data_IF_561564846930
#
_entry.id   IF_561564846930
#
_cell.length_a   1.000
_cell.length_b   1.000
_cell.length_c   1.000
_cell.angle_alpha   90.00
_cell.angle_beta   90.00
_cell.angle_gamma   90.00
#
_symmetry.space_group_name_H-M   'P 1'
#
loop_
_entity.id
_entity.type
_entity.pdbx_description
1 polymer ?
#
# COMPACT_ATOMS: atom_id res chain seq x y z
N UNK A 1 1.82 18.04 18.28
CA UNK A 1 1.76 18.14 17.17
C UNK A 1 0.46 18.58 16.65
N UNK A 2 0.01 19.49 15.80
CA UNK A 2 -1.27 19.70 15.61
C UNK A 2 -1.84 19.21 14.66
N UNK A 3 -0.61 18.81 13.56
CA UNK A 3 -1.33 18.14 11.54
C UNK A 3 -0.56 17.12 12.38
N UNK A 4 -0.02 15.85 13.32
CA UNK A 4 0.56 14.42 12.39
C UNK A 4 0.01 13.86 11.93
N UNK A 5 -1.54 13.81 11.57
CA UNK A 5 -2.36 12.78 10.36
C UNK A 5 -2.80 13.62 9.19
N UNK A 6 -1.90 14.78 9.53
CA UNK A 6 -2.27 15.32 7.18
C UNK A 6 -0.76 15.21 6.45
N UNK A 7 -0.74 13.73 6.57
CA UNK A 7 0.33 13.17 5.60
C UNK A 7 -0.81 12.63 4.70
N UNK A 8 0.31 12.44 3.59
CA UNK A 8 -0.41 11.50 2.03
C UNK A 8 -1.26 10.04 2.45
N UNK A 9 -1.02 9.58 3.42
CA UNK A 9 -1.18 7.59 3.77
C UNK A 9 -1.77 8.12 4.78
N UNK A 10 -2.29 9.47 5.85
CA UNK A 10 -3.11 9.62 6.86
C UNK A 10 -4.19 10.25 6.79
N UNK A 11 -4.74 10.24 7.85
CA UNK A 11 -6.05 11.20 8.40
C UNK A 11 -7.06 10.72 7.49
N UNK A 12 -7.25 9.49 6.72
CA UNK A 12 -8.65 9.48 6.13
C UNK A 12 -10.04 9.32 6.72
N UNK A 13 -9.61 9.13 8.53
CA UNK A 13 -10.93 8.69 8.98
C UNK A 13 -11.66 7.32 8.48
N UNK A 14 -11.10 6.60 7.75
CA UNK A 14 -11.87 5.22 7.17
C UNK A 14 -11.42 4.80 8.53
N UNK A 15 -12.80 4.52 9.66
CA UNK A 15 -13.00 3.37 10.43
C UNK A 15 -12.37 1.45 9.46
N UNK A 16 -11.28 1.54 10.47
CA UNK A 16 -10.62 -0.04 9.77
C UNK A 16 -11.32 -1.40 10.57
N UNK A 17 -12.05 -1.30 11.47
CA UNK A 17 -13.30 -2.30 11.97
C UNK A 17 -12.41 -3.47 11.88
N UNK A 18 -11.31 -3.76 13.08
CA UNK A 18 -10.98 -5.40 12.92
C UNK A 18 -11.47 -6.24 13.37
N UNK A 19 -12.40 -5.35 14.37
CA UNK A 19 -13.71 -6.31 15.27
C UNK A 19 -14.08 -7.30 13.98
N UNK A 20 -14.43 -6.98 12.81
CA UNK A 20 -15.11 -7.39 11.60
C UNK A 20 -14.78 -8.41 10.67
N UNK A 21 -13.19 -8.70 10.97
CA UNK A 21 -12.46 -9.37 9.95
C UNK A 21 -12.77 -10.86 10.60
N UNK A 22 -12.63 -11.62 9.33
CA UNK A 22 -12.94 -12.70 9.39
C UNK A 22 -14.65 -13.35 9.92
N UNK A 23 -15.49 -12.24 9.97
CA UNK A 23 -16.99 -12.34 10.46
C UNK A 23 -17.92 -12.14 8.58
N UNK A 24 -18.81 -12.26 9.38
CA UNK A 24 -19.80 -12.81 7.66
C UNK A 24 -20.21 -10.94 7.07
N UNK A 25 -19.73 -9.96 8.07
CA UNK A 25 -19.77 -8.59 8.06
C UNK A 25 -18.41 -8.33 7.20
N UNK A 26 -17.64 -8.97 6.96
CA UNK A 26 -16.30 -8.80 6.14
C UNK A 26 -16.68 -9.80 5.04
N UNK A 27 -17.88 -10.12 4.69
CA UNK A 27 -18.04 -10.50 3.35
C UNK A 27 -18.66 -9.34 2.34
N UNK A 28 -18.32 -9.06 1.33
CA UNK A 28 -19.03 -8.57 0.35
C UNK A 28 -20.51 -8.44 0.16
N UNK A 29 -21.30 -7.30 0.31
CA UNK A 29 -22.45 -7.42 -0.35
C UNK A 29 -22.89 -6.17 -1.26
N UNK A 30 -23.97 -6.29 -2.11
CA UNK A 30 -24.63 -5.24 -2.99
C UNK A 30 -23.96 -4.04 -2.49
N UNK A 31 -23.58 -2.69 -3.03
CA UNK A 31 -23.54 -1.43 -2.89
C UNK A 31 -22.39 -1.20 -2.27
N UNK A 32 -21.59 -2.53 -1.37
CA UNK A 32 -20.05 -2.16 -1.27
C UNK A 32 -19.02 -1.97 -2.17
N UNK A 33 -18.06 -1.16 -2.02
CA UNK A 33 -16.98 -0.51 -2.76
C UNK A 33 -15.29 -1.15 -2.61
N UNK A 34 -15.36 -1.30 -4.08
CA UNK A 34 -13.64 -2.17 -4.23
C UNK A 34 -13.05 -1.35 -5.02
N UNK A 35 -11.59 -1.08 -4.37
CA UNK A 35 -10.37 -0.85 -5.29
C UNK A 35 -9.86 -1.97 -5.97
N UNK A 36 -9.40 -1.51 -7.19
CA UNK A 36 -8.74 -2.67 -7.80
C UNK A 36 -6.90 -2.31 -8.31
N UNK A 37 -7.07 -3.85 -7.67
CA UNK A 37 -5.07 -4.19 -7.62
C UNK A 37 -4.63 -4.98 -8.90
N UNK A 38 -3.45 -4.10 -9.61
CA UNK A 38 -3.04 -5.32 -10.69
C UNK A 38 -1.46 -5.07 -10.84
N UNK A 39 -0.90 -6.27 -10.13
CA UNK A 39 1.04 -6.00 -10.27
C UNK A 39 1.28 -5.03 -9.69
N UNK A 40 1.11 -4.12 -8.48
CA UNK A 40 1.32 -3.04 -7.85
C UNK A 40 0.98 -1.90 -8.30
N UNK A 41 -0.20 -2.16 -9.62
CA UNK A 41 -0.62 -0.41 -9.72
C UNK A 41 -2.28 -0.66 -9.32
N UNK A 42 -3.21 0.42 -10.03
CA UNK A 42 -4.06 0.80 -9.18
C UNK A 42 -5.18 1.45 -10.22
N UNK A 43 -6.41 1.00 -10.41
CA UNK A 43 -7.35 1.80 -11.29
C UNK A 43 -7.82 3.07 -11.09
N UNK A 44 -7.17 4.00 -11.14
CA UNK A 44 -7.29 5.55 -11.16
C UNK A 44 -8.01 5.92 -12.11
N UNK A 45 -9.81 6.78 -11.16
CA UNK A 45 -10.68 7.25 -12.40
C UNK A 45 -10.17 9.11 -12.55
N UNK A 46 -9.53 8.93 -14.12
CA UNK A 46 -9.17 10.54 -14.47
C UNK A 46 -10.31 11.30 -14.86
N UNK A 47 -11.66 11.54 -14.77
CA UNK A 47 -12.69 12.21 -15.03
C UNK A 47 -13.24 12.65 -13.76
N UNK A 48 -12.62 12.07 -12.25
CA UNK A 48 -12.94 12.62 -11.18
C UNK A 48 -12.40 12.79 -10.07
N UNK A 49 -11.22 13.80 -10.73
CA UNK A 49 -10.45 14.56 -10.21
C UNK A 49 -8.73 13.65 -9.69
N UNK A 50 -8.56 12.59 -10.81
CA UNK A 50 -7.62 11.83 -10.20
C UNK A 50 -7.69 11.18 -8.93
N UNK A 51 -8.64 10.26 -8.47
CA UNK A 51 -8.94 9.52 -7.38
C UNK A 51 -8.92 7.95 -7.80
N UNK A 52 -8.59 7.44 -6.58
CA UNK A 52 -8.86 5.94 -6.78
C UNK A 52 -10.26 5.41 -7.40
N UNK A 53 -10.45 4.54 -8.52
CA UNK A 53 -11.57 3.89 -8.36
C UNK A 53 -12.13 3.07 -7.91
N UNK A 54 -13.50 3.60 -7.19
CA UNK A 54 -14.28 2.67 -6.89
C UNK A 54 -15.23 1.99 -7.23
N UNK A 55 -15.03 0.92 -7.43
CA UNK A 55 -16.38 -0.39 -8.01
C UNK A 55 -17.16 -0.32 -7.45
N UNK A 56 -18.42 -0.45 -7.17
CA UNK A 56 -19.86 -1.37 -6.53
C UNK A 56 -19.70 -2.58 -6.92
N UNK A 57 -20.14 -3.62 -5.65
CA UNK A 57 -20.44 -4.87 -5.80
C UNK A 57 -21.44 -4.93 -6.39
N UNK A 58 -22.18 -6.36 -6.75
CA UNK A 58 -21.35 -7.22 -7.41
C UNK A 58 -20.49 -6.56 -9.12
N UNK A 59 -19.42 -6.52 -8.87
CA UNK A 59 -18.83 -6.56 -10.36
C UNK A 59 -18.18 -7.39 -11.40
N UNK A 60 -18.24 -7.24 -12.32
CA UNK A 60 -17.48 -8.59 -13.55
C UNK A 60 -16.00 -8.80 -13.40
N UNK A 61 -15.51 -8.01 -12.95
CA UNK A 61 -13.75 -7.86 -12.89
C UNK A 61 -13.23 -8.26 -11.04
N UNK A 62 -14.87 -8.33 -10.21
CA UNK A 62 -14.03 -8.95 -9.26
C UNK A 62 -14.46 -10.38 -8.79
N UNK A 63 -13.54 -11.07 -8.60
CA UNK A 63 -13.30 -12.68 -8.16
C UNK A 63 -13.88 -12.48 -6.64
N UNK A 64 -14.83 -13.33 -6.34
CA UNK A 64 -15.17 -13.66 -4.86
C UNK A 64 -13.63 -14.58 -4.11
N UNK A 65 -12.35 -14.13 -4.75
CA UNK A 65 -11.33 -15.05 -3.88
C UNK A 65 -10.04 -13.92 -3.98
N UNK A 66 -9.29 -14.05 -2.88
CA UNK A 66 -8.52 -13.05 -3.21
C UNK A 66 -8.87 -11.68 -2.65
N UNK A 67 -9.96 -11.40 -1.98
CA UNK A 67 -10.59 -10.34 -1.16
C UNK A 67 -10.02 -9.77 0.24
N UNK A 68 -9.78 -8.27 -0.24
CA UNK A 68 -8.76 -7.63 1.44
C UNK A 68 -10.12 -6.99 1.48
N UNK A 69 -10.67 -6.96 2.89
CA UNK A 69 -11.56 -5.78 3.69
C UNK A 69 -10.31 -4.98 4.21
N UNK A 70 -10.83 -3.41 4.15
CA UNK A 70 -10.12 -2.59 4.32
C UNK A 70 -10.78 -1.72 5.57
N UNK A 71 -12.23 -1.97 5.76
CA UNK A 71 -12.80 -1.14 6.34
C UNK A 71 -14.36 -0.58 6.22
N UNK A 72 -15.01 0.61 7.34
CA UNK A 72 -16.15 0.56 6.41
C UNK A 72 -16.34 1.94 6.91
N UNK A 73 -17.49 2.75 6.01
CA UNK A 73 -17.86 4.00 6.49
C UNK A 73 -19.49 4.21 6.40
N UNK A 74 -20.05 4.79 7.23
CA UNK A 74 -21.51 4.75 6.69
C UNK A 74 -22.46 3.69 6.11
N UNK A 75 -22.32 2.74 7.10
CA UNK A 75 -22.33 0.89 6.88
C UNK A 75 -22.31 0.81 5.04
N UNK A 76 -20.86 1.25 4.51
CA UNK A 76 -20.26 0.60 3.58
C UNK A 76 -19.28 0.38 3.55
N UNK A 77 -18.79 -1.11 3.25
CA UNK A 77 -17.57 -1.86 3.05
C UNK A 77 -16.57 -1.13 2.09
N UNK A 78 -14.92 -1.56 2.25
CA UNK A 78 -14.63 -1.12 1.35
C UNK A 78 -13.53 -2.41 1.59
N UNK A 79 -13.27 -2.72 0.22
CA UNK A 79 -12.59 -4.09 -0.10
C UNK A 79 -11.47 -3.83 -1.26
N UNK A 80 -10.54 -4.55 -1.36
CA UNK A 80 -9.58 -4.61 -2.21
C UNK A 80 -9.44 -5.86 -3.01
N UNK A 81 -9.88 -5.73 -4.59
CA UNK A 81 -9.34 -6.91 -5.07
C UNK A 81 -7.97 -7.02 -6.03
N UNK A 82 -7.64 -8.48 -6.02
CA UNK A 82 -6.40 -8.35 -6.98
C UNK A 82 -6.65 -8.71 -8.08
N UNK A 83 -6.29 -9.02 -9.03
CA UNK A 83 -6.62 -8.98 -10.60
C UNK A 83 -5.29 -9.27 -11.59
N UNK A 84 -4.23 -9.81 -10.46
CA UNK A 84 -3.02 -9.74 -10.80
C UNK A 84 -3.02 -11.03 -11.86
N UNK A 85 -3.80 -11.97 -12.23
CA UNK A 85 -3.46 -12.92 -12.84
C UNK A 85 -4.10 -12.23 -14.35
N UNK A 86 -4.81 -11.37 -14.21
CA UNK A 86 -4.90 -11.00 -15.93
C UNK A 86 -4.12 -10.54 -16.68
N UNK A 87 -4.12 -11.05 -17.65
CA UNK A 87 -2.70 -10.14 -18.86
C UNK A 87 -3.58 -9.21 -19.91
N UNK A 88 -2.73 -7.95 -20.06
CA UNK A 88 -3.52 -6.97 -20.74
C UNK A 88 -2.75 -7.47 -22.41
N UNK A 89 -3.82 -7.16 -23.33
CA UNK A 89 -3.36 -7.43 -24.62
C UNK A 89 -2.48 -6.58 -25.40
N UNK A 90 -1.90 -5.17 -24.78
CA UNK A 90 -0.86 -4.40 -25.22
C UNK A 90 -0.08 -4.30 -23.77
N UNK A 91 1.06 -4.44 -24.38
CA UNK A 91 1.99 -4.60 -22.82
C UNK A 91 2.78 -3.43 -23.15
N UNK A 92 2.86 -2.48 -22.43
CA UNK A 92 3.94 -1.13 -22.67
C UNK A 92 5.21 -1.93 -21.70
N UNK A 93 6.28 -2.30 -22.40
CA UNK A 93 7.19 -2.24 -21.50
C UNK A 93 7.68 -1.93 -20.11
N UNK A 94 7.67 -2.17 -19.53
CA UNK A 94 8.34 -1.66 -18.25
C UNK A 94 9.87 -0.95 -18.30
N UNK A 95 9.86 0.27 -18.36
CA UNK A 95 10.92 0.74 -18.38
C UNK A 95 11.68 0.65 -16.91
N UNK A 96 11.42 0.39 -16.06
CA UNK A 96 12.47 0.45 -14.89
C UNK A 96 12.58 1.22 -14.49
N UNK A 97 11.97 2.52 -14.63
CA UNK A 97 12.72 4.45 -14.89
C UNK A 97 12.08 4.16 -12.80
N UNK A 98 12.28 5.09 -12.45
CA UNK A 98 11.97 5.19 -10.79
C UNK A 98 10.78 5.69 -10.52
N UNK A 99 10.22 6.09 -11.54
CA UNK A 99 8.57 6.34 -11.84
C UNK A 99 8.00 5.79 -13.30
N UNK A 100 7.32 4.46 -12.93
CA UNK A 100 6.99 3.66 -13.83
C UNK A 100 5.54 4.25 -14.28
N UNK A 101 6.42 4.86 -15.34
CA UNK A 101 5.25 5.67 -16.52
C UNK A 101 4.40 4.74 -17.20
N UNK A 102 4.21 3.41 -17.56
CA UNK A 102 2.88 2.60 -18.14
C UNK A 102 1.81 2.75 -17.35
N UNK A 103 1.11 2.50 -18.59
CA UNK A 103 -0.42 2.40 -17.79
C UNK A 103 -1.60 1.65 -18.67
N UNK A 104 -2.25 0.53 -18.41
CA UNK A 104 -2.79 -0.20 -18.99
C UNK A 104 -4.44 -0.41 -18.80
N UNK A 105 -4.81 -0.58 -19.67
CA UNK A 105 -6.41 -0.61 -19.54
C UNK A 105 -7.06 -1.59 -19.74
N UNK A 106 -8.26 -2.30 -18.58
CA UNK A 106 -8.89 -3.29 -18.72
C UNK A 106 -10.38 -2.97 -19.49
N UNK A 107 -10.90 -4.18 -20.35
CA UNK A 107 -11.73 -3.97 -21.33
C UNK A 107 -13.04 -3.85 -20.66
N UNK A 108 -13.19 -4.20 -19.33
CA UNK A 108 -14.41 -3.93 -18.07
C UNK A 108 -14.15 -2.33 -17.37
N UNK A 109 -13.56 -1.87 -17.50
CA UNK A 109 -13.23 -0.80 -16.54
C UNK A 109 -13.23 0.50 -17.33
N UNK A 110 -12.82 0.26 -19.10
CA UNK A 110 -13.03 1.90 -19.56
C UNK A 110 -11.58 2.26 -19.87
N UNK A 111 -11.94 3.01 -21.10
CA UNK A 111 -10.60 4.03 -21.51
C UNK A 111 -9.95 4.98 -20.14
N UNK A 112 -10.87 5.37 -18.99
CA UNK A 112 -10.61 6.41 -18.14
C UNK A 112 -10.07 6.07 -16.79
N UNK A 113 -10.34 4.95 -16.66
CA UNK A 113 -9.74 4.06 -15.50
C UNK A 113 -8.36 3.30 -15.83
N UNK A 114 -7.12 3.60 -15.69
CA UNK A 114 -6.05 3.22 -16.20
C UNK A 114 -5.72 2.60 -15.02
N UNK A 115 -4.75 1.99 -14.97
CA UNK A 115 -3.89 1.50 -14.27
C UNK A 115 -2.55 1.98 -13.69
N UNK A 116 -1.87 2.33 -12.57
CA UNK A 116 -1.17 3.63 -12.65
C UNK A 116 -0.55 2.90 -11.56
N UNK A 117 1.05 2.78 -11.07
CA UNK A 117 2.12 2.48 -10.24
C UNK A 117 1.60 3.67 -8.95
N UNK A 118 1.61 3.68 -7.86
CA UNK A 118 1.06 4.38 -6.43
C UNK A 118 1.99 5.69 -6.29
N UNK A 119 3.36 5.37 -6.92
CA UNK A 119 4.11 7.05 -6.48
C UNK A 119 3.92 7.57 -7.58
N UNK A 120 3.57 6.91 -8.70
CA UNK A 120 2.57 8.24 -9.68
C UNK A 120 1.27 9.20 -9.42
N UNK A 121 0.43 8.64 -8.46
CA UNK A 121 -0.68 9.30 -8.21
C UNK A 121 -0.76 9.61 -7.05
N UNK A 122 -0.06 8.89 -5.76
CA UNK A 122 -0.17 9.65 -4.10
C UNK A 122 -0.35 10.44 -3.76
N UNK A 123 0.34 11.45 -4.78
CA UNK A 123 0.13 12.86 -4.66
C UNK A 123 -0.88 13.68 -4.88
N UNK A 124 -1.32 13.36 -5.75
CA UNK A 124 -2.41 14.02 -6.99
C UNK A 124 -4.32 13.45 -6.07
N UNK A 125 -4.37 12.39 -5.42
CA UNK A 125 -5.32 11.81 -4.73
C UNK A 125 -5.65 12.06 -3.08
N UNK A 126 -6.86 12.33 -2.80
CA UNK A 126 -7.02 12.17 -1.70
C UNK A 126 -6.21 10.89 -0.45
N UNK A 127 -6.12 11.82 1.06
CA UNK A 127 -5.74 10.58 2.00
C UNK A 127 -6.18 10.03 1.75
N UNK A 128 -7.54 9.53 2.00
CA UNK A 128 -8.38 8.11 1.16
C UNK A 128 -7.79 7.55 -0.06
N UNK A 129 -7.84 7.73 -1.10
CA UNK A 129 -7.66 6.98 -1.99
C UNK A 129 -5.97 6.46 -1.71
N UNK A 130 -4.98 7.43 -1.39
CA UNK A 130 -3.62 6.76 -1.25
C UNK A 130 -3.22 5.92 -0.06
N UNK A 131 -4.13 6.49 1.31
CA UNK A 131 -3.94 5.04 2.00
C UNK A 131 -4.76 3.82 2.07
N UNK A 132 -6.14 3.98 1.08
CA UNK A 132 -6.49 2.70 0.56
C UNK A 132 -5.52 1.77 -0.39
N UNK A 133 -4.62 2.37 -1.21
CA UNK A 133 -3.80 1.97 -2.28
C UNK A 133 -2.81 1.79 -1.46
N UNK A 134 -2.01 2.04 -0.42
CA UNK A 134 -1.22 1.78 0.39
C UNK A 134 -1.38 0.89 1.16
N UNK A 135 -2.57 0.80 1.58
CA UNK A 135 -2.86 -0.77 2.90
C UNK A 135 -2.68 -1.74 1.81
N UNK A 136 -3.44 -1.59 1.12
CA UNK A 136 -4.21 -3.12 -0.64
C UNK A 136 -2.90 -3.49 -1.01
N UNK A 137 -1.75 -2.25 -1.64
CA UNK A 137 -0.56 -2.56 -2.18
C UNK A 137 0.13 -3.40 -1.05
N UNK A 138 0.40 -2.89 0.33
CA UNK A 138 1.38 -3.36 1.35
C UNK A 138 0.88 -4.96 1.45
N UNK A 139 -0.43 -5.42 1.70
CA UNK A 139 -1.14 -6.47 2.16
C UNK A 139 -1.12 -7.45 0.72
N UNK A 140 -1.07 -7.23 -0.15
CA UNK A 140 -1.10 -8.05 -1.48
C UNK A 140 0.11 -8.77 -1.40
N UNK A 141 1.23 -7.70 -1.60
CA UNK A 141 2.86 -7.88 -1.20
C UNK A 141 2.83 -9.15 -0.43
N UNK A 142 2.50 -8.88 0.97
CA UNK A 142 2.87 -9.53 1.79
C UNK A 142 2.19 -11.00 1.94
N UNK A 143 1.02 -11.11 1.08
CA UNK A 143 0.45 -12.28 1.01
C UNK A 143 1.41 -13.04 -0.09
N UNK A 144 1.79 -12.53 -1.22
CA UNK A 144 2.30 -12.80 -2.12
C UNK A 144 4.04 -13.35 -2.13
N UNK A 145 4.28 -12.86 -1.16
CA UNK A 145 5.69 -13.08 -0.37
C UNK A 145 6.38 -13.91 0.74
N UNK A 146 4.89 -13.90 1.46
CA UNK A 146 4.65 -15.02 2.41
C UNK A 146 4.00 -16.33 2.42
N UNK A 147 4.14 -17.12 0.89
CA UNK A 147 3.17 -18.39 0.41
C UNK A 147 3.77 -19.30 1.13
N UNK A 148 4.91 -19.74 2.14
CA UNK A 148 5.31 -20.57 2.98
C UNK A 148 5.84 -20.37 4.23
N UNK A 149 5.51 -21.14 5.01
CA UNK A 149 5.37 -20.90 6.98
C UNK A 149 6.84 -20.98 7.37
N UNK A 150 7.59 -19.54 8.19
CA UNK A 150 8.45 -19.37 8.01
C UNK A 150 9.26 -20.32 9.10
N UNK A 151 8.40 -21.19 9.71
CA UNK A 151 8.45 -22.30 10.96
C UNK A 151 8.85 -23.50 10.27
N UNK A 152 7.80 -23.66 10.04
CA UNK A 152 7.89 -25.10 9.31
C UNK A 152 7.87 -25.46 7.67
N UNK A 153 8.06 -24.50 6.75
CA UNK A 153 8.25 -24.77 5.25
C UNK A 153 6.71 -25.24 4.63
N UNK A 154 5.91 -25.32 5.30
CA UNK A 154 4.55 -26.04 4.78
C UNK A 154 3.72 -24.92 3.88
N UNK A 155 2.86 -24.74 3.13
CA UNK A 155 1.78 -23.67 2.71
C UNK A 155 1.22 -22.97 3.27
N UNK A 156 0.94 -21.92 3.23
CA UNK A 156 0.07 -21.43 4.51
C UNK A 156 -1.75 -20.99 3.73
N UNK A 157 -2.51 -20.50 4.65
CA UNK A 157 -3.31 -19.77 4.35
C UNK A 157 -3.85 -18.63 4.49
N UNK A 158 -4.39 -17.80 4.16
CA UNK A 158 -5.02 -16.22 3.86
C UNK A 158 -6.11 -16.28 4.83
N UNK A 159 -6.25 -15.96 5.65
CA UNK A 159 -7.42 -15.39 6.80
C UNK A 159 -7.18 -14.36 7.50
N UNK A 160 -8.67 -13.74 7.93
CA UNK A 160 -8.88 -12.93 9.26
C UNK A 160 -9.37 -11.61 7.73
N UNK A 161 -10.00 -11.69 6.75
CA UNK A 161 -10.43 -11.05 5.58
C UNK A 161 -9.00 -10.09 4.94
N UNK A 162 -7.84 -11.60 4.68
CA UNK A 162 -6.81 -11.36 4.43
C UNK A 162 -5.52 -10.11 4.91
N UNK A 163 -5.85 -10.32 6.26
CA UNK A 163 -5.14 -9.40 7.52
C UNK A 163 -4.28 -10.44 8.35
N UNK A 164 -4.66 -11.80 8.38
CA UNK A 164 -3.56 -12.59 8.30
C UNK A 164 -3.16 -14.19 7.50
N UNK A 165 -2.02 -15.17 8.13
CA UNK A 165 -1.70 -16.09 7.25
C UNK A 165 -1.75 -17.21 8.50
N UNK A 166 -2.20 -18.18 8.14
CA UNK A 166 -2.47 -19.20 9.07
C UNK A 166 -1.55 -20.79 8.31
N UNK A 167 -0.67 -21.11 9.14
CA UNK A 167 -0.25 -22.48 8.81
C UNK A 167 -1.06 -24.03 9.36
N UNK A 168 -1.56 -24.40 8.28
CA UNK A 168 -2.15 -25.73 9.02
C UNK A 168 -1.52 -27.08 9.49
N UNK A 169 -0.37 -26.89 8.96
CA UNK A 169 0.65 -27.99 9.82
C UNK A 169 1.02 -27.58 11.08
N UNK A 170 1.51 -26.49 11.34
CA UNK A 170 2.25 -26.19 12.45
C UNK A 170 1.67 -25.49 13.64
N UNK A 171 0.21 -24.82 12.86
CA UNK A 171 -0.65 -23.93 13.56
C UNK A 171 0.18 -22.04 14.12
N UNK A 172 1.56 -22.08 13.31
CA UNK A 172 1.60 -20.76 13.31
C UNK A 172 0.59 -19.78 12.46
N UNK A 173 0.42 -18.31 13.09
CA UNK A 173 -0.22 -17.21 12.47
C UNK A 173 1.05 -16.18 12.30
N UNK A 174 1.18 -15.40 11.31
CA UNK A 174 1.70 -14.45 10.57
C UNK A 174 0.76 -13.07 10.53
N UNK A 175 1.25 -12.02 10.91
CA UNK A 175 0.62 -10.80 10.42
C UNK A 175 1.79 -10.15 9.12
N UNK A 176 0.96 -8.96 8.70
CA UNK A 176 1.33 -8.16 8.11
C UNK A 176 2.43 -7.14 8.46
N UNK A 177 3.72 -7.55 7.45
CA UNK A 177 4.67 -7.12 7.74
C UNK A 177 4.79 -5.56 7.75
N UNK A 178 5.53 -4.67 8.93
CA UNK A 178 5.77 -3.78 8.52
C UNK A 178 7.65 -3.09 9.59
N UNK A 179 7.89 -2.30 8.42
CA UNK A 179 9.25 -1.59 8.40
C UNK A 179 9.30 -1.08 9.15
N UNK A 180 9.44 0.23 10.24
CA UNK A 180 9.55 1.30 10.22
C UNK A 180 10.76 1.95 10.25
N UNK A 181 10.51 3.29 9.63
CA UNK A 181 11.33 3.96 8.97
C UNK A 181 11.80 5.45 10.03
N UNK A 182 12.86 6.12 10.24
CA UNK A 182 12.60 7.51 10.88
C UNK A 182 13.29 8.20 9.58
N UNK A 183 12.76 9.05 9.64
CA UNK A 183 12.90 10.46 8.65
C UNK A 183 13.52 11.74 9.55
N UNK A 184 14.42 12.44 9.39
CA UNK A 184 15.08 13.28 10.24
C UNK A 184 15.44 14.78 9.49
N UNK A 185 14.58 16.11 9.78
CA UNK A 185 15.20 17.07 9.69
C UNK A 185 16.75 17.90 9.98
N UNK A 186 17.68 17.31 9.64
CA UNK A 186 19.01 18.29 10.19
C UNK A 186 18.53 19.84 9.91
N UNK A 187 19.34 20.55 10.55
CA UNK A 187 19.30 21.47 10.39
C UNK A 187 20.98 22.33 11.12
N UNK A 188 21.54 23.15 9.87
CA UNK A 188 22.16 24.56 10.47
C UNK A 188 21.74 25.78 10.53
N UNK A 189 21.14 26.67 11.49
CA UNK A 189 20.76 27.71 11.13
C UNK A 189 19.75 27.85 10.09
N UNK A 190 19.84 28.61 8.93
CA UNK A 190 18.56 28.40 7.85
C UNK A 190 19.18 27.17 6.86
N UNK A 191 20.04 26.53 7.15
CA UNK A 191 20.37 25.19 6.11
C UNK A 191 20.07 23.83 6.61
N UNK A 192 19.55 23.17 5.66
CA UNK A 192 18.72 21.88 5.90
C UNK A 192 19.98 20.77 5.10
N UNK A 193 20.28 19.51 5.79
CA UNK A 193 21.02 18.45 5.11
C UNK A 193 20.35 17.39 4.45
N UNK A 194 20.70 18.01 2.88
CA UNK A 194 19.58 16.60 1.56
C UNK A 194 20.93 15.80 1.46
N UNK A 195 20.20 14.39 1.06
CA UNK A 195 20.78 13.47 0.09
C UNK A 195 20.51 12.89 -0.95
N UNK A 196 21.34 12.30 -1.77
CA UNK A 196 19.77 11.84 -3.07
C UNK A 196 20.78 10.05 -3.23
N UNK A 197 20.43 9.18 -3.53
CA UNK A 197 20.83 7.88 -3.99
C UNK A 197 21.31 7.96 -5.63
N UNK A 198 22.32 7.12 -5.60
CA UNK A 198 22.70 6.54 -7.21
C UNK A 198 21.43 6.49 -7.82
N UNK A 199 21.07 7.07 -9.07
CA UNK A 199 19.55 6.28 -9.62
C UNK A 199 18.77 7.38 -9.77
N UNK A 200 18.68 8.19 -8.86
CA UNK A 200 18.06 8.95 -9.08
C UNK A 200 17.51 10.24 -9.54
N UNK A 201 16.32 10.74 -10.23
CA UNK A 201 16.10 11.55 -11.07
C UNK A 201 17.14 12.91 -10.99
N UNK A 202 17.69 13.62 -11.88
CA UNK A 202 18.41 14.89 -11.26
C UNK A 202 17.54 15.93 -10.32
N UNK A 203 17.89 16.52 -9.71
CA UNK A 203 17.81 17.27 -8.79
C UNK A 203 16.45 16.96 -7.64
N UNK A 204 16.52 15.37 -7.63
CA UNK A 204 15.59 14.91 -6.50
C UNK A 204 16.50 14.41 -5.30
N UNK A 205 16.36 15.28 -4.16
CA UNK A 205 16.92 15.38 -2.55
C UNK A 205 15.97 14.78 -2.00
N UNK A 206 16.50 13.92 -0.69
CA UNK A 206 15.57 13.58 -0.09
C UNK A 206 15.91 14.19 2.00
N UNK A 207 15.36 13.81 2.82
CA UNK A 207 15.87 14.22 3.89
C UNK A 207 16.67 12.45 4.28
N UNK A 208 17.52 12.45 5.06
CA UNK A 208 18.44 11.29 5.44
C UNK A 208 17.34 10.40 6.07
N UNK A 209 16.81 9.01 6.01
CA UNK A 209 16.22 8.14 6.54
C UNK A 209 16.55 6.71 6.78
N UNK A 210 16.49 6.43 7.23
CA UNK A 210 16.71 4.85 7.87
C UNK A 210 15.75 3.59 9.16
N UNK A 211 16.05 2.51 8.66
CA UNK A 211 15.25 1.27 9.65
C UNK A 211 15.84 1.48 10.68
N UNK A 212 14.27 1.44 11.58
CA UNK A 212 14.41 1.08 12.88
C UNK A 212 15.12 -0.19 13.30
N UNK A 213 16.05 -0.23 14.21
CA UNK A 213 16.46 -1.55 15.05
C UNK A 213 15.58 -2.01 15.71
N UNK A 214 15.43 -2.92 16.16
CA UNK A 214 14.80 -4.04 17.38
C UNK A 214 15.07 -3.58 18.30
N UNK A 215 14.59 -2.81 19.48
CA UNK A 215 15.16 -2.32 20.48
C UNK A 215 15.09 -1.05 20.71
N UNK A 216 14.97 0.08 19.46
CA UNK A 216 15.60 1.15 19.76
C UNK A 216 14.24 2.03 19.79
N UNK A 217 14.42 3.41 20.42
CA UNK A 217 13.23 4.27 20.19
C UNK A 217 13.57 4.95 18.74
N UNK A 218 12.49 5.68 18.60
CA UNK A 218 12.24 6.84 17.64
C UNK A 218 13.61 7.75 17.76
N UNK A 219 14.02 8.13 18.77
CA UNK A 219 14.89 9.01 18.92
C UNK A 219 16.32 8.63 18.82
N UNK A 220 16.53 7.12 19.30
CA UNK A 220 17.68 6.61 19.31
C UNK A 220 17.89 6.20 17.79
N UNK A 221 17.01 6.17 17.08
CA UNK A 221 17.22 5.34 15.42
C UNK A 221 18.08 6.65 14.59
N UNK A 222 17.07 7.77 15.04
CA UNK A 222 17.28 9.22 14.46
C UNK A 222 18.98 9.40 14.68
N UNK A 223 19.02 9.33 16.08
CA UNK A 223 20.77 9.85 16.42
C UNK A 223 21.48 8.67 15.55
N UNK A 224 21.05 7.54 15.37
CA UNK A 224 22.51 6.45 15.05
C UNK A 224 22.39 6.96 13.14
N UNK A 225 21.31 6.78 12.73
CA UNK A 225 21.16 7.28 11.17
C UNK A 225 22.07 8.50 10.87
N UNK A 226 21.42 9.39 11.60
CA UNK A 226 22.22 10.51 11.45
C UNK A 226 23.82 10.52 11.29
N UNK A 227 24.15 9.65 12.24
CA UNK A 227 25.65 9.71 12.54
C UNK A 227 26.42 8.43 11.53
N UNK A 228 25.57 7.28 10.96
CA UNK A 228 26.08 6.49 9.96
C UNK A 228 25.88 7.08 8.67
N UNK A 229 24.89 7.86 8.53
CA UNK A 229 25.28 8.29 6.59
C UNK A 229 26.05 9.75 7.01
N UNK A 230 26.25 10.59 7.87
CA UNK A 230 26.59 11.88 8.19
C UNK A 230 27.77 12.55 8.83
N UNK A 231 28.06 11.55 9.72
CA UNK A 231 28.96 11.68 11.02
C UNK A 231 28.97 12.65 12.12
N UNK A 232 27.16 13.37 11.56
CA UNK A 232 26.77 14.35 12.83
C UNK A 232 26.57 13.68 13.93
N UNK A 233 26.59 14.56 14.85
CA UNK A 233 26.49 13.95 16.26
C UNK A 233 25.47 15.18 17.07
#
# INVERSE_FOLDING_TARGET
MKNAETVTFGGSGLNRATELRGSDKAIPRDGDLFIIHWRGKFAVDLKNSCEIALLRYPNKIISDEGILYLGIENDVAYFAADISEWEPTDQDEIDGSFFDKTQQFHEFLGEYLPFWELRRFMHLVSSRSAELAATAKSLFHWQNTSRFCSKCGHEVSITGSGWQINCKSCGSSTFPRIDPVVIMLITNGPRVLLGRSIGWPNGMYSLLAGFMEPGETLEASVRREAYEESGIK
#
